data_IF_506604817413
#
_entry.id   IF_506604817413
#
_cell.length_a   1.000
_cell.length_b   1.000
_cell.length_c   1.000
_cell.angle_alpha   90.00
_cell.angle_beta   90.00
_cell.angle_gamma   90.00
#
_symmetry.space_group_name_H-M   'P 1'
#
loop_
_entity.id
_entity.type
_entity.pdbx_description
1 polymer ?
#
# COMPACT_ATOMS: atom_id res chain seq x y z
N UNK A 1 -8.85 4.64 -4.59
CA UNK A 1 -9.30 6.03 -3.91
C UNK A 1 -9.72 6.48 -5.47
N UNK A 2 -11.25 6.80 -6.11
CA UNK A 2 -11.83 7.85 -6.50
C UNK A 2 -12.13 9.43 -6.52
N UNK A 3 -11.49 9.86 -7.19
CA UNK A 3 -11.85 11.75 -7.39
C UNK A 3 -12.69 11.98 -8.34
N UNK A 4 -14.33 11.67 -8.94
CA UNK A 4 -14.73 12.12 -9.67
C UNK A 4 -14.60 13.93 -10.02
N UNK A 5 -14.23 14.82 -9.08
CA UNK A 5 -13.69 15.85 -9.80
C UNK A 5 -12.47 15.93 -10.44
N UNK A 6 -11.11 15.51 -10.07
CA UNK A 6 -9.88 15.84 -11.03
C UNK A 6 -10.43 14.10 -11.89
N UNK A 7 -11.54 13.65 -12.40
CA UNK A 7 -11.69 12.22 -13.32
C UNK A 7 -10.40 11.03 -13.17
N UNK A 8 -9.90 11.35 -12.00
CA UNK A 8 -9.35 9.86 -11.88
C UNK A 8 -9.38 9.13 -10.86
N UNK A 9 -8.54 7.85 -10.95
CA UNK A 9 -8.42 6.57 -9.68
C UNK A 9 -7.06 6.57 -9.81
N UNK A 10 -6.90 6.37 -8.20
CA UNK A 10 -5.66 5.99 -7.50
C UNK A 10 -5.80 4.48 -7.31
N UNK A 11 -5.00 3.52 -7.48
CA UNK A 11 -5.22 2.13 -7.39
C UNK A 11 -4.01 2.30 -5.82
N UNK A 12 -4.13 1.91 -4.78
CA UNK A 12 -3.40 2.29 -4.10
C UNK A 12 -2.57 0.56 -3.19
N UNK A 13 -1.85 0.60 -4.19
CA UNK A 13 -0.79 -0.81 -3.21
C UNK A 13 -0.23 -0.37 -2.01
N UNK A 14 -1.03 -1.03 -0.99
CA UNK A 14 -0.28 -0.97 0.30
C UNK A 14 1.22 -1.30 0.71
N UNK A 15 1.28 0.32 1.15
CA UNK A 15 3.15 0.05 1.44
C UNK A 15 4.02 0.62 0.54
N UNK A 16 3.07 1.73 -0.17
CA UNK A 16 3.59 2.17 -1.65
C UNK A 16 3.23 3.66 -1.54
N UNK A 17 3.31 4.49 -0.19
CA UNK A 17 2.95 6.04 -0.10
C UNK A 17 1.33 6.28 -0.37
N UNK A 18 0.54 5.12 -0.10
CA UNK A 18 -0.75 5.39 -0.55
C UNK A 18 -1.42 6.68 0.00
N UNK A 19 -1.33 6.48 1.53
CA UNK A 19 -1.66 7.42 2.64
C UNK A 19 -1.47 8.67 2.59
N UNK A 20 0.43 9.11 1.58
CA UNK A 20 0.63 10.31 1.25
C UNK A 20 -0.11 10.94 -0.10
N UNK A 21 -0.51 10.32 -0.75
CA UNK A 21 -0.91 10.75 -1.79
C UNK A 21 -2.66 10.71 -1.66
N UNK A 22 -3.33 10.11 -1.07
CA UNK A 22 -4.40 10.08 -0.53
C UNK A 22 -4.82 11.57 0.08
N UNK A 23 -3.93 11.92 0.76
CA UNK A 23 -3.97 12.89 1.87
C UNK A 23 -4.10 14.31 0.93
N UNK A 24 -3.29 14.42 -0.29
CA UNK A 24 -3.02 15.31 -1.13
C UNK A 24 -5.11 15.81 -1.90
N UNK A 25 -5.80 14.32 -2.44
CA UNK A 25 -6.90 14.28 -2.85
C UNK A 25 -8.15 14.64 -1.82
N UNK A 26 -7.65 14.45 -1.09
CA UNK A 26 -8.53 14.88 0.57
C UNK A 26 -8.66 16.67 0.65
N UNK A 27 -7.67 16.57 0.62
CA UNK A 27 -7.41 18.77 0.56
C UNK A 27 -8.20 18.97 -0.78
N UNK A 28 -7.53 18.32 -1.93
CA UNK A 28 -8.00 18.85 -3.43
C UNK A 28 -9.60 18.98 -3.59
N UNK A 29 -10.05 17.81 -2.59
CA UNK A 29 -11.59 17.89 -2.68
C UNK A 29 -12.41 18.96 -1.79
N UNK A 30 -11.40 19.27 -0.98
CA UNK A 30 -11.92 20.17 0.38
C UNK A 30 -12.23 19.24 1.74
N UNK A 31 -12.08 18.39 1.72
CA UNK A 31 -12.47 17.14 2.50
C UNK A 31 -10.97 17.41 3.66
N UNK A 32 -11.34 17.10 4.64
CA UNK A 32 -10.50 16.69 6.34
C UNK A 32 -10.57 15.11 5.89
N UNK A 33 -9.24 14.53 6.55
CA UNK A 33 -9.19 12.98 6.89
C UNK A 33 -10.50 12.41 7.25
N UNK A 34 -10.98 13.06 8.16
CA UNK A 34 -12.79 12.50 8.66
C UNK A 34 -13.76 12.23 7.78
N UNK A 35 -13.72 13.02 6.82
CA UNK A 35 -14.73 13.14 5.75
C UNK A 35 -14.44 12.35 4.43
N UNK A 36 -13.35 11.64 4.37
CA UNK A 36 -12.81 11.09 3.39
C UNK A 36 -13.67 9.64 2.64
N UNK A 37 -14.90 9.61 2.91
CA UNK A 37 -15.49 8.43 2.64
C UNK A 37 -15.91 8.50 1.32
N UNK A 38 -16.01 9.79 0.57
CA UNK A 38 -16.64 9.98 -0.94
C UNK A 38 -15.46 9.91 -1.93
N UNK A 39 -14.25 9.60 -1.27
CA UNK A 39 -13.28 9.23 -2.29
C UNK A 39 -12.67 7.53 -1.98
N UNK A 40 -13.55 6.93 -0.92
CA UNK A 40 -13.58 5.46 -0.77
C UNK A 40 -12.27 5.22 -0.02
N UNK A 41 -11.87 5.65 1.10
CA UNK A 41 -10.93 5.72 1.72
C UNK A 41 -11.76 5.45 3.42
N UNK A 42 -12.46 4.23 3.46
CA UNK A 42 -12.95 3.87 4.44
C UNK A 42 -12.89 2.57 4.95
N UNK A 43 -12.81 1.72 6.19
CA UNK A 43 -13.43 0.71 5.90
C UNK A 43 -14.44 -0.44 5.53
N UNK A 44 -14.66 -0.89 5.27
CA UNK A 44 -15.75 -2.36 4.47
C UNK A 44 -15.95 -2.85 5.21
N UNK A 45 -17.63 -3.39 5.76
CA UNK A 45 -17.81 -4.58 6.38
C UNK A 45 -18.23 -5.27 5.24
N UNK A 46 -19.08 -4.82 4.45
CA UNK A 46 -19.84 -5.78 2.95
C UNK A 46 -18.71 -6.41 2.06
N UNK A 47 -18.52 -7.73 2.18
CA UNK A 47 -17.68 -7.96 1.19
C UNK A 47 -17.95 -7.81 -0.25
N UNK A 48 -19.30 -7.88 -0.83
CA UNK A 48 -19.49 -7.37 -2.27
C UNK A 48 -19.19 -6.16 -2.74
N UNK A 49 -18.51 -4.90 -1.67
CA UNK A 49 -18.12 -3.73 -1.77
C UNK A 49 -16.73 -3.99 -2.14
N UNK A 50 -15.86 -5.24 -2.14
CA UNK A 50 -14.71 -5.26 -2.13
C UNK A 50 -13.88 -5.59 -0.75
N UNK A 51 -12.54 -5.06 -0.32
CA UNK A 51 -11.76 -5.67 0.51
C UNK A 51 -12.09 -4.84 1.90
N UNK A 52 -11.95 -5.71 3.07
CA UNK A 52 -11.94 -4.69 4.16
C UNK A 52 -11.59 -3.33 4.45
N UNK A 53 -10.55 -2.98 3.44
CA UNK A 53 -10.21 -1.40 3.10
C UNK A 53 -10.73 -0.90 1.59
N UNK A 54 -11.65 -0.55 1.62
CA UNK A 54 -11.94 -0.12 0.37
C UNK A 54 -10.66 1.00 -0.43
N UNK A 55 -9.86 1.29 0.32
CA UNK A 55 -8.44 2.07 -0.61
C UNK A 55 -7.87 0.84 -1.18
N UNK A 56 -7.63 -0.33 -0.69
CA UNK A 56 -6.72 -1.48 -1.51
C UNK A 56 -7.79 -1.82 -2.13
N UNK A 57 -8.69 -1.54 -3.28
CA UNK A 57 -9.67 -1.79 -4.00
C UNK A 57 -8.27 -2.48 -5.47
N UNK A 58 -8.18 -3.29 -6.12
CA UNK A 58 -7.30 -3.71 -7.05
C UNK A 58 -8.46 -2.65 -8.39
N UNK A 59 -7.89 -2.71 -9.51
CA UNK A 59 -7.83 -1.86 -10.21
C UNK A 59 -9.90 -2.27 -11.22
N UNK A 60 -9.40 -3.77 -11.60
CA UNK A 60 -10.89 -4.11 -12.00
C UNK A 60 -12.40 -4.11 -11.17
N UNK A 61 -11.89 -4.23 -9.29
CA UNK A 61 -12.71 -4.29 -8.55
C UNK A 61 -13.78 -2.87 -8.44
N UNK A 62 -13.17 -1.69 -8.92
CA UNK A 62 -13.54 -0.37 -8.95
C UNK A 62 -15.05 -0.80 -9.91
N UNK A 63 -14.86 -1.07 -11.05
CA UNK A 63 -15.95 -1.83 -11.76
C UNK A 63 -16.73 -2.76 -11.61
N UNK A 64 -16.43 -3.78 -11.15
CA UNK A 64 -16.27 -5.16 -10.40
C UNK A 64 -17.59 -5.01 -9.61
N UNK A 65 -17.14 -4.45 -8.48
CA UNK A 65 -18.06 -3.80 -7.50
C UNK A 65 -18.74 -2.79 -7.42
N UNK A 66 -19.27 -1.98 -8.60
CA UNK A 66 -20.09 -1.30 -8.77
C UNK A 66 -19.78 0.27 -8.16
N UNK A 67 -18.40 0.64 -7.98
CA UNK A 67 -17.95 1.81 -7.49
C UNK A 67 -17.80 2.90 -8.54
N UNK A 68 -17.90 2.48 -9.69
CA UNK A 68 -17.50 3.27 -11.51
C UNK A 68 -18.25 2.45 -12.17
N UNK A 69 -18.63 2.78 -13.53
CA UNK A 69 -19.35 2.43 -14.55
C UNK A 69 -17.62 2.42 -15.50
N UNK A 70 -17.58 1.08 -16.15
CA UNK A 70 -16.78 0.71 -17.12
C UNK A 70 -16.02 2.05 -17.77
N UNK A 71 -17.28 2.52 -18.54
CA UNK A 71 -17.63 3.62 -19.16
C UNK A 71 -16.61 4.63 -18.98
N UNK A 72 -16.81 5.25 -17.80
CA UNK A 72 -16.08 6.24 -16.12
C UNK A 72 -15.31 6.11 -16.04
N UNK A 73 -14.59 4.57 -15.75
CA UNK A 73 -13.32 4.04 -15.67
C UNK A 73 -12.38 4.22 -17.23
N UNK A 74 -12.99 4.07 -18.34
CA UNK A 74 -12.04 4.11 -19.22
C UNK A 74 -11.60 5.11 -19.23
N UNK A 75 -12.61 6.40 -19.13
CA UNK A 75 -12.21 7.85 -19.46
C UNK A 75 -11.29 8.36 -18.30
N UNK A 76 -11.52 8.24 -17.13
CA UNK A 76 -10.49 8.67 -16.31
C UNK A 76 -9.20 8.32 -16.27
N UNK A 77 -8.13 9.11 -15.61
CA UNK A 77 -7.27 8.68 -15.74
C UNK A 77 -6.94 7.88 -14.64
N UNK A 78 -6.10 6.44 -14.12
CA UNK A 78 -5.71 5.80 -13.58
C UNK A 78 -4.20 5.84 -13.33
N UNK A 79 -3.99 5.83 -11.90
CA UNK A 79 -2.57 5.36 -11.74
C UNK A 79 -2.29 4.83 -10.48
N UNK A 80 -0.97 4.19 -9.77
CA UNK A 80 -0.46 3.59 -8.99
C UNK A 80 0.74 4.24 -8.78
N UNK A 81 1.10 3.47 -7.23
CA UNK A 81 2.67 3.66 -7.00
C UNK A 81 3.23 2.19 -6.71
N UNK A 82 4.16 1.60 -7.52
CA UNK A 82 5.07 0.73 -7.35
C UNK A 82 5.65 1.10 -6.12
N UNK A 83 6.57 -0.17 -5.22
CA UNK A 83 8.01 -0.27 -4.32
C UNK A 83 8.42 -1.67 -4.32
N UNK A 84 10.13 -1.09 -4.29
CA UNK A 84 10.59 -2.50 -4.26
C UNK A 84 10.24 -3.63 -3.65
N UNK A 85 9.90 -5.41 -3.84
CA UNK A 85 9.34 -5.64 -3.17
C UNK A 85 9.69 -6.31 -2.18
N UNK A 86 11.10 -6.59 -1.71
CA UNK A 86 11.58 -6.51 -0.42
C UNK A 86 11.54 -5.63 0.29
N UNK A 87 11.90 -4.08 0.10
CA UNK A 87 11.43 -3.59 0.85
C UNK A 87 10.13 -3.09 1.28
N UNK A 88 8.97 -3.30 0.43
CA UNK A 88 7.84 -3.55 0.98
C UNK A 88 7.23 -4.25 2.01
N UNK A 89 7.94 -6.07 1.73
CA UNK A 89 7.75 -6.59 2.86
C UNK A 89 7.76 -6.12 4.20
N UNK A 90 8.79 -5.93 4.31
CA UNK A 90 9.59 -5.47 5.55
C UNK A 90 9.04 -4.43 5.80
N UNK A 91 8.43 -3.66 5.51
CA UNK A 91 7.67 -1.80 5.65
C UNK A 91 6.60 -2.34 6.57
N UNK A 92 5.28 -3.16 5.60
CA UNK A 92 4.70 -3.79 6.11
C UNK A 92 4.27 -4.85 7.69
N UNK A 93 6.11 -5.94 7.58
CA UNK A 93 6.17 -6.47 8.79
C UNK A 93 5.99 -5.65 9.81
N UNK A 94 7.05 -4.65 9.86
CA UNK A 94 7.74 -3.50 10.93
C UNK A 94 6.37 -2.94 11.12
N UNK A 95 5.60 -2.33 10.13
CA UNK A 95 4.26 -1.93 10.82
C UNK A 95 3.43 -2.05 11.69
N UNK A 96 2.89 -3.46 11.05
CA UNK A 96 2.27 -4.40 12.00
C UNK A 96 3.17 -4.81 13.09
N UNK A 97 3.91 -4.58 13.11
CA UNK A 97 4.49 -5.17 14.57
C UNK A 97 4.61 -4.01 15.42
N UNK A 98 5.20 -2.49 14.78
CA UNK A 98 4.91 -1.56 16.31
C UNK A 98 3.37 -1.18 16.48
N UNK A 99 2.63 -1.71 15.74
CA UNK A 99 1.32 -1.87 16.15
C UNK A 99 0.51 -2.59 17.10
N UNK A 100 1.69 -3.30 17.21
CA UNK A 100 1.07 -4.20 18.60
C UNK A 100 0.49 -5.83 17.95
N UNK A 101 0.35 -6.05 16.22
CA UNK A 101 -0.55 -6.80 15.74
C UNK A 101 0.41 -8.31 16.17
N UNK A 102 -0.68 -8.88 16.98
CA UNK A 102 0.49 -10.56 17.48
C UNK A 102 0.50 -10.87 16.73
N UNK A 103 0.31 -11.42 15.46
CA UNK A 103 0.84 -11.70 14.26
C UNK A 103 2.00 -11.92 14.05
N UNK A 104 2.41 -10.44 14.14
CA UNK A 104 3.59 -10.02 13.79
C UNK A 104 4.83 -9.81 14.46
N UNK A 105 4.54 -9.86 15.74
CA UNK A 105 5.09 -10.27 16.62
C UNK A 105 6.31 -11.63 16.90
N UNK A 106 7.13 -11.99 16.09
CA UNK A 106 8.20 -12.69 15.88
C UNK A 106 9.18 -12.35 14.93
N UNK A 107 9.87 -13.10 14.43
CA UNK A 107 11.35 -12.69 14.23
C UNK A 107 10.47 -12.55 12.29
N UNK A 108 11.45 -11.85 11.18
CA UNK A 108 11.05 -11.82 10.10
C UNK A 108 11.00 -13.12 9.15
N UNK A 109 12.09 -13.97 9.68
CA UNK A 109 12.44 -14.98 9.19
C UNK A 109 11.44 -16.10 9.08
N UNK A 110 10.69 -16.14 10.86
CA UNK A 110 9.44 -16.67 10.96
C UNK A 110 8.37 -16.03 10.01
N UNK A 111 8.22 -14.51 10.30
CA UNK A 111 6.52 -14.42 9.54
C UNK A 111 7.13 -14.76 7.82
N UNK A 112 7.75 -14.66 7.24
CA UNK A 112 7.75 -14.97 5.53
C UNK A 112 7.34 -16.97 5.80
N UNK A 113 8.16 -17.66 6.49
CA UNK A 113 7.46 -19.26 6.13
C UNK A 113 6.69 -19.82 7.09
N UNK A 114 6.30 -19.20 8.14
CA UNK A 114 5.35 -19.69 8.91
C UNK A 114 4.08 -18.73 9.08
N UNK A 115 3.70 -17.72 9.12
CA UNK A 115 3.18 -16.56 9.58
C UNK A 115 2.12 -15.89 8.03
N UNK A 116 2.41 -16.16 6.83
CA UNK A 116 2.53 -15.26 5.72
C UNK A 116 1.10 -15.25 5.62
N UNK A 117 0.38 -14.25 5.55
CA UNK A 117 -0.79 -14.14 5.09
C UNK A 117 -1.58 -15.23 3.93
N UNK A 118 -2.83 -15.78 4.11
CA UNK A 118 -3.80 -16.63 3.01
C UNK A 118 -4.82 -15.87 2.83
N UNK A 119 -5.29 -16.06 1.57
CA UNK A 119 -6.93 -15.28 1.88
C UNK A 119 -7.73 -15.68 2.82
N UNK A 120 -7.89 -16.48 3.30
CA UNK A 120 -8.96 -16.74 4.18
C UNK A 120 -8.53 -15.85 5.56
N UNK A 121 -7.53 -15.21 5.93
CA UNK A 121 -7.12 -14.68 7.12
C UNK A 121 -7.69 -12.57 7.32
N UNK A 122 -8.40 -12.76 5.62
CA UNK A 122 -8.75 -11.32 6.17
C UNK A 122 -9.90 -11.19 6.71
N UNK A 123 -10.02 -10.29 7.71
CA UNK A 123 -10.75 -9.94 8.54
C UNK A 123 -11.70 -8.28 8.31
N UNK A 124 -12.79 -8.86 7.68
CA UNK A 124 -13.76 -7.84 6.96
C UNK A 124 -14.42 -6.94 8.33
N UNK A 125 -14.79 -7.78 9.77
CA UNK A 125 -15.46 -6.92 10.71
C UNK A 125 -14.81 -6.35 11.48
N UNK A 126 -13.25 -6.06 11.06
CA UNK A 126 -12.07 -5.27 12.10
C UNK A 126 -11.48 -4.97 10.87
N UNK A 127 -12.00 -4.33 9.62
CA UNK A 127 -11.24 -3.96 8.80
C UNK A 127 -9.44 -4.06 8.42
N UNK A 128 -8.81 -5.34 8.88
CA UNK A 128 -8.08 -6.01 8.56
C UNK A 128 -7.82 -7.03 7.42
N UNK A 129 -6.87 -6.54 6.47
CA UNK A 129 -6.67 -6.46 4.73
C UNK A 129 -5.36 -7.53 5.22
N UNK A 130 -4.93 -8.40 5.93
CA UNK A 130 -3.22 -9.12 6.08
C UNK A 130 -2.99 -9.51 4.57
N UNK A 131 -4.25 -10.08 3.94
CA UNK A 131 -3.23 -10.67 2.73
C UNK A 131 -3.10 -9.78 1.52
N UNK A 132 -4.63 -8.74 1.78
CA UNK A 132 -4.31 -7.77 0.63
C UNK A 132 -2.60 -6.76 0.72
N UNK A 133 -2.27 -7.08 2.06
CA UNK A 133 -1.30 -6.09 2.22
C UNK A 133 0.34 -7.21 1.55
N UNK A 134 0.02 -7.84 1.15
CA UNK A 134 1.12 -8.91 0.45
C UNK A 134 1.01 -9.78 -0.42
N UNK A 135 0.00 -9.06 -1.08
CA UNK A 135 -0.59 -9.89 -2.61
C UNK A 135 0.60 -9.42 -3.23
N UNK A 136 0.83 -9.67 -4.52
CA UNK A 136 1.57 -8.80 -5.64
C UNK A 136 1.08 -8.21 -6.26
N UNK A 137 1.56 -6.66 -6.72
CA UNK A 137 1.54 -5.33 -7.13
C UNK A 137 0.91 -5.40 -8.07
N UNK A 138 1.16 -6.05 -9.26
CA UNK A 138 0.82 -6.41 -10.26
C UNK A 138 -0.99 -6.87 -10.20
N UNK A 139 -1.07 -7.71 -9.38
CA UNK A 139 -2.39 -8.65 -9.16
C UNK A 139 -3.50 -7.03 -9.19
N UNK A 140 -2.81 -5.97 -8.47
CA UNK A 140 -3.44 -4.95 -8.13
C UNK A 140 -4.09 -3.78 -9.57
N UNK A 141 -3.15 -4.32 -10.64
CA UNK A 141 -3.34 -3.47 -11.87
C UNK A 141 -3.40 -3.91 -13.08
N UNK A 142 -3.13 -5.35 -13.33
CA UNK A 142 -3.20 -6.18 -14.40
C UNK A 142 -4.35 -6.93 -14.59
N UNK A 143 -5.25 -7.23 -15.62
CA UNK A 143 -6.30 -8.01 -15.37
C UNK A 143 -6.10 -9.60 -15.90
N UNK A 144 -6.90 -10.73 -16.21
CA UNK A 144 -6.12 -11.97 -15.98
C UNK A 144 -5.80 -12.55 -17.66
N UNK A 145 -5.54 -11.33 -18.37
CA UNK A 145 -5.09 -11.21 -20.13
C UNK A 145 -3.91 -10.96 -20.24
N UNK A 146 -3.01 -10.15 -18.97
CA UNK A 146 -1.81 -9.17 -18.87
C UNK A 146 -2.13 -8.08 -19.41
N UNK A 147 -3.20 -7.77 -19.32
CA UNK A 147 -2.97 -6.10 -19.72
C UNK A 147 -3.24 -5.24 -18.68
N UNK A 148 -2.07 -4.25 -18.19
CA UNK A 148 -2.20 -3.42 -17.80
C UNK A 148 -3.32 -1.92 -17.81
N UNK A 149 -4.36 -2.10 -16.24
CA UNK A 149 -5.81 -1.40 -16.27
C UNK A 149 -5.29 0.29 -15.56
N UNK A 150 -3.91 0.44 -15.67
CA UNK A 150 -3.66 1.93 -15.49
C UNK A 150 -2.71 2.44 -16.40
N UNK A 151 -3.32 3.82 -16.44
CA UNK A 151 -2.20 4.91 -17.35
C UNK A 151 -1.06 5.13 -16.52
N UNK A 152 -0.68 4.83 -15.48
CA UNK A 152 0.94 5.70 -15.31
C UNK A 152 1.15 4.82 -13.87
N UNK A 153 2.39 3.98 -13.80
CA UNK A 153 3.05 3.25 -12.60
C UNK A 153 3.88 4.15 -11.95
N UNK A 154 4.00 5.08 -11.07
CA UNK A 154 4.98 5.14 -10.44
C UNK A 154 5.77 4.78 -9.34
N UNK A 155 7.70 5.03 -9.03
CA UNK A 155 7.85 3.82 -7.90
C UNK A 155 8.08 4.94 -6.58
N UNK A 156 8.25 4.14 -5.66
CA UNK A 156 7.82 4.67 -4.61
C UNK A 156 9.56 5.39 -4.31
N UNK A 157 10.65 5.11 -4.76
CA UNK A 157 11.87 4.89 -4.93
C UNK A 157 12.02 6.58 -5.60
N UNK A 158 11.17 6.89 -6.00
CA UNK A 158 11.12 7.99 -6.99
C UNK A 158 9.99 9.12 -6.30
N UNK A 159 9.42 9.03 -5.68
CA UNK A 159 8.05 9.38 -5.13
C UNK A 159 7.73 10.56 -5.67
N UNK A 160 8.36 11.53 -5.11
CA UNK A 160 7.91 12.99 -5.16
C UNK A 160 8.24 13.12 -6.70
N UNK A 161 8.69 13.20 -7.81
CA UNK A 161 9.12 13.23 -9.14
C UNK A 161 7.68 12.48 -10.10
N UNK A 162 7.75 11.26 -9.68
CA UNK A 162 6.38 10.20 -10.61
C UNK A 162 5.46 11.24 -9.88
N UNK A 163 5.17 11.77 -8.88
CA UNK A 163 4.01 12.07 -8.16
C UNK A 163 3.48 14.04 -9.07
N UNK A 164 4.65 14.37 -9.27
CA UNK A 164 4.78 15.38 -9.92
C UNK A 164 4.65 15.47 -10.86
N UNK A 165 5.02 14.21 -11.89
CA UNK A 165 3.54 14.20 -13.05
C UNK A 165 2.03 13.69 -13.33
N UNK A 166 1.96 13.25 -11.96
CA UNK A 166 0.72 13.11 -11.81
C UNK A 166 -0.54 14.26 -11.67
N UNK A 167 0.60 15.31 -10.67
CA UNK A 167 -0.06 16.18 -10.83
C UNK A 167 -0.37 17.28 -11.59
N UNK A 168 0.68 17.21 -12.81
CA UNK A 168 0.55 18.01 -14.17
C UNK A 168 -0.71 17.30 -14.77
N UNK A 169 -0.36 16.18 -14.83
CA UNK A 169 -1.91 15.16 -15.85
C UNK A 169 -2.85 15.58 -15.40
N UNK A 170 -3.13 15.65 -14.10
CA UNK A 170 -4.38 16.61 -13.27
C UNK A 170 -4.85 17.63 -13.15
N UNK A 171 -3.96 18.60 -13.49
CA UNK A 171 -4.07 19.97 -13.72
C UNK A 171 -3.70 20.49 -12.10
N UNK A 172 -3.43 19.44 -11.31
CA UNK A 172 -3.33 19.63 -9.95
C UNK A 172 -2.14 21.02 -9.50
N UNK A 173 -2.10 21.82 -8.62
CA UNK A 173 -1.02 22.21 -8.00
C UNK A 173 0.23 21.62 -7.83
N UNK A 174 1.26 22.06 -7.61
CA UNK A 174 2.48 20.88 -7.94
C UNK A 174 2.32 21.09 -6.13
N UNK A 175 2.59 20.41 -5.22
CA UNK A 175 3.03 20.47 -3.90
C UNK A 175 3.82 18.79 -3.30
N UNK A 176 4.65 19.18 -2.37
CA UNK A 176 5.45 18.19 -2.11
C UNK A 176 4.66 17.14 -0.98
N UNK A 177 4.46 15.62 -1.53
CA UNK A 177 4.03 15.01 -0.80
C UNK A 177 4.13 15.02 0.73
N UNK A 178 3.31 15.16 1.66
CA UNK A 178 3.62 14.90 3.14
C UNK A 178 4.53 13.81 3.70
N UNK A 179 5.18 13.68 4.04
CA UNK A 179 6.10 12.92 5.28
C UNK A 179 5.25 12.47 5.87
N UNK A 180 4.20 11.63 5.67
CA UNK A 180 3.20 11.10 6.65
C UNK A 180 3.89 9.30 7.22
N UNK A 181 5.27 9.38 7.50
CA UNK A 181 5.58 8.64 8.63
C UNK A 181 5.81 8.57 9.83
N UNK A 182 4.39 9.61 10.48
CA UNK A 182 4.67 9.56 11.94
C UNK A 182 3.29 9.34 12.24
N UNK A 183 3.17 7.90 12.79
CA UNK A 183 2.24 7.03 13.83
C UNK A 183 1.37 7.89 14.56
N UNK A 184 0.78 8.13 13.91
CA UNK A 184 -0.52 8.78 14.64
C UNK A 184 -1.01 7.77 15.64
N UNK A 185 -0.57 7.35 16.43
CA UNK A 185 -1.74 6.69 17.50
C UNK A 185 -1.76 7.02 18.75
N UNK A 186 -2.65 7.91 19.20
CA UNK A 186 -3.35 8.49 20.34
C UNK A 186 -3.25 7.63 21.72
N UNK A 187 -3.16 5.88 21.22
CA UNK A 187 -3.19 5.10 22.36
C UNK A 187 -2.02 5.04 22.71
N UNK A 188 -0.90 4.95 21.93
CA UNK A 188 0.77 4.35 22.63
C UNK A 188 0.93 4.49 23.69
N UNK A 189 0.26 5.67 24.65
CA UNK A 189 1.57 6.57 26.21
C UNK A 189 0.92 5.62 27.38
N UNK A 190 0.82 4.32 27.41
CA UNK A 190 0.61 3.24 28.50
C UNK A 190 1.56 2.00 28.37
N UNK A 191 1.73 1.75 27.74
CA UNK A 191 2.56 0.16 27.43
C UNK A 191 4.05 0.77 27.45
N UNK A 192 4.97 1.67 27.40
CA UNK A 192 6.36 2.33 27.18
C UNK A 192 7.04 1.88 28.11
N UNK A 193 6.84 1.23 29.48
CA UNK A 193 7.63 0.97 30.69
C UNK A 193 8.58 -0.61 30.82
N UNK A 194 7.93 -1.21 29.67
CA UNK A 194 8.56 -2.77 30.41
C UNK A 194 9.67 -3.15 28.95
N UNK A 195 9.26 -3.02 27.83
CA UNK A 195 9.98 -3.44 26.64
C UNK A 195 11.21 -1.78 25.93
N UNK A 196 10.78 -1.10 26.80
CA UNK A 196 11.87 0.39 26.21
C UNK A 196 12.84 -0.10 26.32
N UNK A 197 13.63 -1.13 26.94
CA UNK A 197 15.00 -1.00 27.45
C UNK A 197 15.85 -2.20 26.33
N UNK A 198 14.87 -2.65 25.44
CA UNK A 198 16.11 -3.33 24.04
C UNK A 198 15.92 -2.82 22.81
N UNK A 199 14.94 -1.50 22.53
CA UNK A 199 15.02 -1.10 21.41
C UNK A 199 15.22 -0.10 21.21
N UNK A 200 16.00 0.90 21.44
CA UNK A 200 17.08 2.17 21.53
C UNK A 200 18.04 2.54 20.29
N UNK A 201 18.17 1.36 19.36
CA UNK A 201 19.58 1.68 18.72
C UNK A 201 18.74 1.16 17.39
N UNK A 202 17.19 1.31 16.73
CA UNK A 202 17.09 0.78 15.21
C UNK A 202 17.03 2.36 14.33
N UNK A 203 17.69 2.54 14.13
CA UNK A 203 17.53 3.74 12.56
C UNK A 203 17.75 2.96 11.97
N UNK A 204 16.58 3.21 10.96
CA UNK A 204 15.01 2.12 10.65
C UNK A 204 16.45 1.47 9.64
N UNK A 205 16.91 0.37 9.72
CA UNK A 205 18.32 -0.76 9.17
C UNK A 205 17.62 -0.55 7.62
N UNK A 206 18.94 -0.66 6.36
CA UNK A 206 18.03 -0.34 5.56
C UNK A 206 17.43 -2.21 5.21
N UNK A 207 16.45 -2.30 4.04
CA UNK A 207 15.61 -3.51 3.86
C UNK A 207 16.52 -4.75 3.85
N UNK A 208 17.47 -4.68 3.51
CA UNK A 208 18.71 -5.88 3.47
C UNK A 208 18.89 -6.59 4.52
N UNK A 209 18.93 -6.06 5.60
CA UNK A 209 19.14 -6.56 6.64
C UNK A 209 18.56 -7.30 7.29
N UNK A 210 17.17 -7.66 6.78
CA UNK A 210 15.88 -8.12 7.16
C UNK A 210 16.19 -9.81 6.35
N UNK A 211 16.95 -9.96 5.47
CA UNK A 211 17.18 -10.91 4.80
C UNK A 211 18.66 -11.66 4.85
N UNK A 212 18.08 -13.13 5.05
CA UNK A 212 19.40 -14.15 4.45
C UNK A 212 19.47 -14.65 2.84
N UNK A 213 20.10 -15.13 2.66
CA UNK A 213 19.84 -15.66 1.25
C UNK A 213 18.85 -16.55 0.66
N UNK A 214 18.13 -17.50 2.31
CA UNK A 214 16.76 -18.38 1.73
C UNK A 214 15.17 -17.70 1.29
N UNK A 215 15.68 -16.34 2.61
CA UNK A 215 14.43 -15.84 2.78
C UNK A 215 14.52 -14.46 1.42
N UNK A 216 15.51 -13.94 1.27
CA UNK A 216 15.51 -13.08 -0.32
C UNK A 216 15.31 -13.48 -1.58
N UNK A 217 15.66 -15.05 -1.70
CA UNK A 217 14.94 -15.63 -2.82
C UNK A 217 13.31 -16.08 -2.72
N UNK A 218 12.72 -17.27 -1.68
CA UNK A 218 11.85 -17.11 -0.99
C UNK A 218 11.16 -15.70 -1.96
N UNK A 219 11.24 -14.33 -1.12
CA UNK A 219 10.35 -13.18 -1.86
C UNK A 219 10.71 -13.20 -3.03
N UNK A 220 12.10 -13.41 -3.75
CA UNK A 220 12.08 -13.35 -5.23
C UNK A 220 11.13 -14.32 -6.00
N UNK A 221 10.88 -15.44 -5.58
CA UNK A 221 9.72 -16.38 -6.11
C UNK A 221 8.48 -15.86 -5.97
N UNK A 222 8.16 -15.25 -4.96
CA UNK A 222 6.65 -15.34 -4.55
C UNK A 222 6.55 -13.78 -5.39
N UNK A 223 7.50 -12.20 -5.64
CA UNK A 223 7.14 -11.62 -6.21
C UNK A 223 7.79 -11.14 -7.90
N UNK A 224 8.22 -12.83 -8.38
CA UNK A 224 8.95 -12.69 -9.58
C UNK A 224 8.49 -11.88 -10.42
N UNK A 225 7.20 -11.57 -10.99
CA UNK A 225 6.39 -11.15 -12.01
C UNK A 225 6.19 -9.41 -11.26
N UNK A 226 5.85 -9.23 -10.30
CA UNK A 226 6.54 -7.83 -9.82
C UNK A 226 7.87 -7.38 -10.04
N UNK A 227 9.05 -8.09 -9.88
CA UNK A 227 10.75 -7.87 -10.35
C UNK A 227 10.70 -7.45 -11.92
N UNK A 228 10.18 -8.18 -12.51
CA UNK A 228 10.20 -8.45 -13.94
C UNK A 228 9.29 -7.15 -14.52
N UNK A 229 8.11 -6.99 -14.19
CA UNK A 229 7.30 -6.11 -14.58
C UNK A 229 7.76 -4.31 -14.44
N UNK A 230 8.11 -4.46 -13.16
CA UNK A 230 8.60 -3.33 -12.54
C UNK A 230 10.21 -2.85 -12.44
N UNK A 231 10.72 -3.87 -13.11
CA UNK A 231 12.37 -3.17 -13.17
C UNK A 231 12.87 -3.26 -11.76
N UNK A 232 12.60 -4.14 -10.67
CA UNK A 232 13.35 -3.80 -9.53
C UNK A 232 14.42 -5.01 -9.64
N UNK A 233 15.41 -4.55 -8.51
CA UNK A 233 16.06 -5.75 -8.11
C UNK A 233 16.73 -5.79 -6.35
N UNK A 234 17.11 -6.90 -6.09
CA UNK A 234 17.57 -6.52 -4.85
C UNK A 234 18.96 -6.07 -4.21
N UNK A 235 18.46 -4.34 -3.82
CA UNK A 235 19.74 -3.65 -3.41
C UNK A 235 20.70 -3.94 -2.04
N UNK A 236 21.79 -4.23 -2.25
CA UNK A 236 22.72 -4.67 -1.18
C UNK A 236 23.06 -2.66 -1.13
N UNK A 237 23.28 -3.14 0.43
CA UNK A 237 23.63 -1.43 1.20
C UNK A 237 23.82 -0.77 0.54
N UNK A 238 23.80 0.54 0.40
CA UNK A 238 24.31 1.78 0.35
C UNK A 238 25.25 2.18 1.19
#
# INVERSE_FOLDING_TARGET
>A
MISHRHQCVFIHIPKAAGQSIESVFVKANNLTWAERAPLLLKPNTNKLLGPPRLAHLKASEYVDCGHISAALFQQYFKFTFVRNPWARLVSEFNYRQQHGDVRYQCSFKKFLFERFPTAELDDYLNAKDYYRHVISQWQFIYDENDNCLVDFVGKFENLQQDFDYVQNQLGLPKVPLPHKNITHGKTARFKQSVFSLISKNKAKSHYSYYYDQESMNYVKTLYEKDIILFNYHFEDQK
#
